data_IF_596776738688
#
_entry.id   IF_596776738688
#
_cell.length_a   1.000
_cell.length_b   1.000
_cell.length_c   1.000
_cell.angle_alpha   90.00
_cell.angle_beta   90.00
_cell.angle_gamma   90.00
#
_symmetry.space_group_name_H-M   'P 1'
#
loop_
_entity.id
_entity.type
_entity.pdbx_description
1 polymer ?
#
# COMPACT_ATOMS: atom_id res chain seq x y z
N UNK A 1 34.05 -31.14 -48.23
CA UNK A 1 33.65 -29.62 -48.16
C UNK A 1 32.21 -29.40 -49.01
N UNK A 2 31.27 -28.33 -48.60
CA UNK A 2 30.49 -27.77 -47.42
C UNK A 2 29.32 -27.97 -47.49
N UNK A 3 28.45 -28.35 -46.32
CA UNK A 3 26.94 -28.07 -47.01
C UNK A 3 26.85 -26.77 -46.43
N UNK A 4 25.85 -26.12 -46.89
CA UNK A 4 25.25 -25.09 -46.98
C UNK A 4 24.23 -24.47 -46.00
N UNK A 5 23.84 -23.77 -45.55
CA UNK A 5 23.12 -23.43 -44.21
C UNK A 5 21.94 -23.39 -44.18
N UNK A 6 21.08 -23.35 -43.05
CA UNK A 6 19.48 -22.75 -42.75
C UNK A 6 19.45 -21.64 -42.53
N UNK A 7 18.55 -20.70 -43.06
CA UNK A 7 17.84 -19.41 -43.13
C UNK A 7 17.22 -19.22 -41.44
N UNK A 8 17.90 -18.24 -40.89
CA UNK A 8 17.62 -18.22 -39.15
C UNK A 8 16.10 -17.33 -39.25
N UNK A 9 15.48 -17.55 -38.74
CA UNK A 9 13.80 -16.28 -38.79
C UNK A 9 14.30 -14.95 -38.23
N UNK A 10 13.85 -14.19 -38.90
CA UNK A 10 14.04 -12.55 -38.42
C UNK A 10 13.59 -12.25 -37.12
N UNK A 11 14.51 -11.72 -35.97
CA UNK A 11 13.86 -11.37 -34.62
C UNK A 11 12.92 -10.58 -35.01
N UNK A 12 11.90 -9.82 -34.53
CA UNK A 12 11.44 -8.80 -34.60
C UNK A 12 11.11 -7.47 -33.77
N UNK A 13 11.86 -6.42 -33.97
CA UNK A 13 12.77 -5.74 -33.09
C UNK A 13 11.85 -4.45 -32.79
N UNK A 14 10.68 -4.55 -33.86
CA UNK A 14 9.64 -3.74 -33.22
C UNK A 14 9.22 -3.52 -31.67
N UNK A 15 8.77 -4.39 -31.28
CA UNK A 15 8.17 -4.77 -29.86
C UNK A 15 9.41 -4.08 -28.71
N UNK A 16 10.77 -4.35 -28.65
CA UNK A 16 11.61 -3.92 -27.81
C UNK A 16 11.82 -2.18 -27.68
N UNK A 17 11.41 -2.02 -28.92
CA UNK A 17 11.61 -0.48 -28.87
C UNK A 17 10.13 0.27 -28.07
N UNK A 18 9.20 -0.08 -28.46
CA UNK A 18 7.85 0.26 -27.62
C UNK A 18 8.07 0.44 -26.55
N UNK A 19 8.89 -0.80 -25.65
CA UNK A 19 8.70 -0.73 -24.48
C UNK A 19 9.87 0.25 -23.58
N UNK A 20 11.02 0.51 -24.83
CA UNK A 20 12.13 1.74 -24.04
C UNK A 20 11.44 2.89 -24.39
N UNK A 21 10.44 3.13 -24.87
CA UNK A 21 10.04 4.65 -25.52
C UNK A 21 9.16 4.74 -24.34
N UNK A 22 8.10 3.91 -24.02
CA UNK A 22 6.59 3.59 -22.60
C UNK A 22 8.01 4.05 -21.25
N UNK A 23 9.15 3.17 -21.06
CA UNK A 23 10.08 3.81 -20.00
C UNK A 23 10.81 4.97 -20.02
N UNK A 24 10.81 5.89 -21.52
CA UNK A 24 11.24 6.90 -21.40
C UNK A 24 10.02 8.13 -20.67
N UNK A 25 8.78 7.52 -21.82
CA UNK A 25 7.62 8.54 -21.28
C UNK A 25 7.47 8.32 -19.81
N UNK A 26 7.10 7.16 -18.88
CA UNK A 26 7.35 6.95 -17.64
C UNK A 26 7.99 8.04 -16.98
N UNK A 27 9.57 7.86 -17.05
CA UNK A 27 10.71 8.66 -16.34
C UNK A 27 10.21 10.36 -16.52
N UNK A 28 9.82 10.42 -17.58
CA UNK A 28 8.91 11.95 -17.63
C UNK A 28 8.15 12.46 -16.80
N UNK A 29 7.04 11.36 -16.41
CA UNK A 29 5.89 12.11 -15.64
C UNK A 29 6.31 11.51 -14.65
N UNK A 30 7.62 10.83 -13.76
CA UNK A 30 8.34 10.69 -12.52
C UNK A 30 9.18 12.16 -11.70
N UNK A 31 9.07 13.36 -13.04
CA UNK A 31 9.97 14.39 -12.67
C UNK A 31 9.09 15.32 -11.51
N UNK A 32 7.68 15.09 -11.92
CA UNK A 32 6.91 15.80 -10.95
C UNK A 32 6.33 15.40 -9.68
N UNK A 33 7.57 15.70 -8.71
CA UNK A 33 7.26 15.76 -7.00
C UNK A 33 7.55 17.49 -6.61
N UNK A 34 6.68 18.16 -7.46
CA UNK A 34 5.88 19.41 -7.65
C UNK A 34 4.57 19.00 -7.76
N UNK A 35 3.77 20.15 -8.18
CA UNK A 35 2.28 19.73 -8.10
C UNK A 35 2.18 18.91 -9.12
N UNK A 36 1.63 17.37 -8.82
CA UNK A 36 1.19 16.63 -10.16
C UNK A 36 0.08 17.03 -10.48
N UNK A 37 -0.40 16.60 -12.22
CA UNK A 37 -2.13 17.20 -12.76
C UNK A 37 -2.26 15.71 -12.47
N UNK A 38 -3.64 16.46 -12.38
CA UNK A 38 -4.83 15.33 -11.78
C UNK A 38 -4.96 14.52 -12.56
N UNK A 39 -4.65 13.09 -12.46
CA UNK A 39 -4.64 12.00 -12.67
C UNK A 39 -5.82 11.66 -14.16
N UNK A 40 -6.38 12.32 -14.37
CA UNK A 40 -7.38 12.70 -15.01
C UNK A 40 -6.72 13.07 -16.78
N UNK A 41 -5.82 13.93 -16.26
CA UNK A 41 -5.36 14.76 -17.41
C UNK A 41 -3.59 13.92 -18.17
N UNK A 42 -4.10 12.25 -17.52
CA UNK A 42 -3.05 11.20 -17.95
C UNK A 42 -3.32 9.99 -18.51
N UNK A 43 -4.10 9.85 -19.45
CA UNK A 43 -4.90 8.83 -19.78
C UNK A 43 -4.08 7.47 -19.51
N UNK A 44 -2.96 7.70 -20.85
CA UNK A 44 -1.96 6.59 -20.48
C UNK A 44 -1.40 6.08 -19.40
N UNK A 45 -1.29 6.62 -18.20
CA UNK A 45 -0.75 6.03 -16.73
C UNK A 45 -2.38 5.64 -16.15
N UNK A 46 -3.41 6.19 -16.23
CA UNK A 46 -4.72 5.27 -15.91
C UNK A 46 -4.63 4.02 -16.31
N UNK A 47 -4.52 3.54 -17.65
CA UNK A 47 -4.44 2.43 -18.72
C UNK A 47 -3.59 1.48 -18.36
N UNK A 48 -2.48 2.13 -18.12
CA UNK A 48 -1.18 1.33 -17.38
C UNK A 48 -1.59 0.85 -15.94
N UNK A 49 -2.03 1.97 -14.85
CA UNK A 49 -2.30 1.41 -13.54
C UNK A 49 -3.31 0.08 -13.66
N UNK A 50 -4.32 0.45 -14.34
CA UNK A 50 -5.43 -0.58 -14.39
C UNK A 50 -4.81 -2.19 -14.93
N UNK A 51 -3.74 -1.90 -16.29
CA UNK A 51 -2.89 -3.07 -16.35
C UNK A 51 -2.34 -3.88 -15.86
N UNK A 52 -1.82 -2.83 -14.61
CA UNK A 52 -0.89 -3.64 -13.55
C UNK A 52 -1.58 -4.51 -12.96
N UNK A 53 -2.34 -3.68 -11.89
CA UNK A 53 -3.28 -4.27 -11.43
C UNK A 53 -4.02 -5.78 -11.79
N UNK A 54 -4.32 -5.71 -12.96
CA UNK A 54 -4.82 -7.02 -13.68
C UNK A 54 -3.58 -8.18 -13.48
N UNK A 55 -2.44 -7.76 -14.22
CA UNK A 55 -1.23 -8.63 -14.15
C UNK A 55 -1.13 -9.21 -12.48
N UNK A 56 -1.12 -8.19 -11.57
CA UNK A 56 -0.56 -8.43 -10.60
C UNK A 56 -1.98 -9.85 -9.80
N UNK A 57 -2.91 -9.58 -10.28
CA UNK A 57 -4.03 -10.17 -9.88
C UNK A 57 -3.68 -11.62 -9.81
N UNK A 58 -3.04 -11.74 -11.68
CA UNK A 58 -3.11 -13.25 -12.40
C UNK A 58 -1.99 -13.41 -11.63
N UNK A 59 -0.64 -12.76 -11.43
CA UNK A 59 0.96 -13.24 -10.90
C UNK A 59 0.48 -13.68 -9.21
N UNK A 60 -0.80 -13.10 -8.45
CA UNK A 60 -1.01 -13.95 -7.32
C UNK A 60 -1.73 -15.01 -7.04
N UNK A 61 -2.94 -14.76 -8.28
CA UNK A 61 -3.93 -16.40 -8.14
C UNK A 61 -2.62 -17.33 -8.81
N UNK A 62 -1.51 -17.39 -9.72
CA UNK A 62 -0.89 -18.11 -9.76
C UNK A 62 -0.04 -19.06 -8.95
N UNK A 63 0.65 -17.91 -7.82
CA UNK A 63 1.22 -18.22 -6.62
C UNK A 63 0.21 -18.97 -5.63
N UNK A 64 -0.78 -18.44 -5.45
CA UNK A 64 -2.00 -19.47 -4.68
C UNK A 64 -1.96 -20.47 -5.07
N UNK A 65 -2.40 -20.65 -6.57
CA UNK A 65 -2.25 -22.37 -6.70
C UNK A 65 -1.16 -23.00 -7.19
N UNK A 66 -0.23 -22.86 -6.69
CA UNK A 66 1.04 -23.33 -6.70
C UNK A 66 1.90 -23.83 -5.42
N UNK A 67 1.00 -23.57 -4.01
CA UNK A 67 1.59 -23.90 -3.15
C UNK A 67 0.97 -23.76 -2.00
N UNK A 68 -0.12 -23.02 -1.46
CA UNK A 68 -0.88 -22.88 -0.44
C UNK A 68 -2.43 -22.29 -0.40
N UNK A 69 -3.19 -23.04 0.58
CA UNK A 69 -4.30 -22.79 0.92
C UNK A 69 -4.53 -21.31 1.58
N UNK A 70 -3.08 -21.20 2.30
CA UNK A 70 -3.22 -19.99 3.30
C UNK A 70 -3.37 -18.81 2.65
N UNK A 71 -3.75 -18.63 1.29
CA UNK A 71 -3.69 -17.22 0.57
C UNK A 71 -4.48 -17.06 0.26
N UNK A 72 -4.97 -15.76 0.84
CA UNK A 72 -6.38 -14.42 0.68
C UNK A 72 -5.72 -13.43 -0.50
N UNK A 73 -6.65 -13.66 -1.47
CA UNK A 73 -7.14 -12.57 -2.67
C UNK A 73 -6.81 -11.93 -2.57
N UNK A 74 -6.63 -10.67 -2.88
CA UNK A 74 -7.88 -9.38 -2.94
C UNK A 74 -8.69 -9.20 -4.14
N UNK A 75 -9.82 -9.82 -3.99
CA UNK A 75 -10.89 -9.44 -4.95
C UNK A 75 -11.26 -8.35 -5.18
N UNK A 76 -10.79 -7.35 -4.30
CA UNK A 76 -11.15 -6.32 -4.67
C UNK A 76 -10.31 -5.06 -5.73
N UNK A 77 -9.58 -5.60 -6.24
CA UNK A 77 -8.07 -5.08 -7.32
C UNK A 77 -8.65 -4.97 -8.42
N UNK A 78 -9.96 -5.99 -8.29
CA UNK A 78 -10.93 -6.18 -9.81
C UNK A 78 -11.80 -4.90 -10.06
N UNK A 79 -12.45 -4.50 -9.25
CA UNK A 79 -12.72 -2.83 -9.53
C UNK A 79 -11.67 -1.91 -9.89
N UNK A 80 -10.32 -2.12 -9.45
CA UNK A 80 -9.52 -0.90 -10.08
C UNK A 80 -9.37 -1.08 -11.03
N UNK A 81 -9.04 -2.56 -11.80
CA UNK A 81 -8.59 -3.18 -13.34
C UNK A 81 -9.88 -2.81 -14.08
N UNK A 82 -11.04 -2.25 -13.69
CA UNK A 82 -12.01 -2.48 -14.76
C UNK A 82 -11.88 -1.03 -15.43
N UNK A 83 -12.34 -1.23 -16.66
CA UNK A 83 -11.94 0.66 -17.47
C UNK A 83 -13.04 1.41 -16.99
N UNK A 84 -13.72 1.79 -16.44
CA UNK A 84 -14.84 2.69 -15.88
C UNK A 84 -14.79 2.47 -14.54
N UNK A 85 -14.16 1.69 -13.80
CA UNK A 85 -13.19 1.64 -12.34
C UNK A 85 -13.26 2.61 -11.74
N UNK A 86 -12.90 2.78 -9.93
CA UNK A 86 -12.53 4.12 -9.60
C UNK A 86 -11.20 3.96 -9.77
N UNK A 87 -10.73 5.08 -9.00
CA UNK A 87 -9.09 5.62 -9.14
C UNK A 87 -8.84 5.44 -7.32
N UNK A 88 -7.94 4.51 -6.57
CA UNK A 88 -7.17 5.35 -5.26
C UNK A 88 -6.99 6.46 -5.24
N UNK A 89 -8.08 7.21 -4.20
CA UNK A 89 -7.53 8.14 -3.45
C UNK A 89 -6.23 8.17 -2.63
N UNK A 90 -6.01 6.90 -1.52
CA UNK A 90 -5.41 6.20 -0.75
C UNK A 90 -4.78 4.59 -1.12
N UNK A 91 -3.63 4.47 -0.59
CA UNK A 91 -3.09 3.16 -0.74
C UNK A 91 -3.02 2.92 0.96
N UNK A 92 -3.71 1.73 0.99
CA UNK A 92 -3.54 1.57 2.82
C UNK A 92 -2.51 -0.17 2.30
N UNK A 93 -1.85 -0.42 3.41
CA UNK A 93 -1.19 -1.14 3.72
C UNK A 93 -0.69 -1.80 4.74
N UNK A 94 -1.90 -3.20 5.22
CA UNK A 94 -1.61 -3.69 5.88
C UNK A 94 -0.23 -5.07 5.98
N UNK A 95 0.24 -5.78 7.24
CA UNK A 95 1.03 -6.49 7.81
C UNK A 95 0.69 -8.15 6.40
N UNK A 96 -0.02 -8.91 6.89
CA UNK A 96 -1.05 -10.07 6.03
C UNK A 96 -1.72 -9.94 6.82
N UNK A 97 -2.57 -11.20 5.93
CA UNK A 97 -4.09 -11.45 6.54
C UNK A 97 -4.45 -11.95 7.94
N UNK A 98 -5.62 -11.50 8.51
CA UNK A 98 -6.03 -12.05 9.49
C UNK A 98 -7.15 -12.83 9.61
N UNK A 99 -7.33 -13.46 10.42
CA UNK A 99 -7.96 -15.04 10.32
C UNK A 99 -9.53 -14.61 9.70
N UNK A 100 -10.28 -12.90 10.06
CA UNK A 100 -11.88 -13.25 9.64
C UNK A 100 -11.58 -12.79 8.25
N UNK A 101 -10.61 -12.07 7.52
CA UNK A 101 -10.13 -12.06 6.35
C UNK A 101 -9.51 -13.20 5.71
N UNK A 102 -8.81 -14.53 5.97
CA UNK A 102 -8.55 -15.98 5.53
C UNK A 102 -10.21 -16.01 5.42
N UNK A 103 -11.02 -16.11 6.50
CA UNK A 103 -12.23 -17.19 6.50
C UNK A 103 -13.21 -16.77 5.33
N UNK A 104 -12.91 -15.10 4.74
CA UNK A 104 -13.96 -14.36 4.34
C UNK A 104 -13.42 -14.15 2.54
N UNK A 105 -12.18 -14.54 2.57
CA UNK A 105 -11.34 -14.56 1.36
C UNK A 105 -11.16 -12.69 1.14
N UNK A 106 -11.19 -12.04 2.15
CA UNK A 106 -11.38 -10.68 1.66
C UNK A 106 -10.94 -9.88 2.69
N UNK A 107 -9.89 -8.87 2.06
CA UNK A 107 -8.93 -8.02 2.67
C UNK A 107 -9.72 -6.83 3.64
N UNK A 108 -9.37 -6.78 5.23
CA UNK A 108 -10.12 -5.61 5.91
C UNK A 108 -11.26 -5.77 6.23
N UNK A 109 -11.83 -7.40 6.12
CA UNK A 109 -13.06 -7.14 6.39
C UNK A 109 -13.54 -7.09 7.48
N UNK A 110 -14.98 -5.77 7.24
CA UNK A 110 -15.98 -5.72 8.17
C UNK A 110 -15.95 -6.05 9.26
N UNK A 111 -16.18 -7.54 9.53
CA UNK A 111 -16.52 -8.24 10.49
C UNK A 111 -15.16 -8.19 11.52
N UNK A 112 -13.99 -7.78 10.78
CA UNK A 112 -12.88 -7.93 11.55
C UNK A 112 -12.91 -6.38 12.26
N UNK A 113 -12.26 -6.58 14.10
CA UNK A 113 -11.43 -5.41 14.71
C UNK A 113 -11.04 -4.22 13.71
N UNK A 114 -10.23 -4.56 12.77
CA UNK A 114 -9.48 -3.77 11.92
C UNK A 114 -9.82 -3.14 10.98
N UNK A 115 -10.84 -3.91 10.21
CA UNK A 115 -11.07 -3.82 9.03
C UNK A 115 -12.91 -2.90 9.38
N UNK A 116 -13.55 -3.18 10.48
CA UNK A 116 -14.59 -2.27 11.29
C UNK A 116 -14.21 -0.79 11.45
N UNK A 117 -12.69 -1.13 11.74
CA UNK A 117 -12.50 0.66 12.48
C UNK A 117 -11.82 1.56 10.71
N UNK A 118 -11.16 0.25 10.02
CA UNK A 118 -10.58 1.23 8.96
C UNK A 118 -11.97 1.58 8.01
N UNK A 119 -12.79 0.45 7.55
CA UNK A 119 -13.92 1.46 7.20
C UNK A 119 -14.78 2.43 7.75
N UNK A 120 -15.21 2.25 9.07
CA UNK A 120 -15.57 3.57 9.62
C UNK A 120 -14.29 5.41 10.00
N UNK A 121 -13.70 4.73 9.35
CA UNK A 121 -12.56 5.94 9.25
C UNK A 121 -12.49 6.48 8.08
N UNK A 122 -12.29 5.80 7.11
CA UNK A 122 -12.70 6.39 5.78
C UNK A 122 -13.90 6.52 5.01
N UNK A 123 -14.75 5.74 5.86
CA UNK A 123 -16.40 5.91 5.27
C UNK A 123 -16.29 7.23 6.14
N UNK A 124 -16.13 7.80 7.14
CA UNK A 124 -16.31 9.26 8.03
C UNK A 124 -15.38 10.30 7.16
N UNK A 125 -14.32 9.75 6.43
CA UNK A 125 -14.24 10.98 5.58
C UNK A 125 -14.88 11.22 4.02
N UNK A 126 -14.53 9.95 3.36
CA UNK A 126 -14.95 10.41 1.77
C UNK A 126 -16.24 9.51 1.71
N UNK A 127 -17.31 9.65 2.94
CA UNK A 127 -18.90 9.15 3.10
C UNK A 127 -18.99 7.57 2.83
N UNK A 128 -20.28 7.30 3.37
CA UNK A 128 -20.52 6.51 3.54
C UNK A 128 -20.46 4.88 2.39
N UNK A 129 -19.77 3.77 2.90
CA UNK A 129 -19.96 3.02 2.03
C UNK A 129 -18.80 3.00 0.88
N UNK A 130 -17.76 4.14 0.68
CA UNK A 130 -16.92 4.59 -0.07
C UNK A 130 -15.70 4.11 0.12
N UNK A 131 -14.85 3.33 1.36
CA UNK A 131 -14.04 2.95 1.78
C UNK A 131 -12.83 2.13 0.80
N UNK A 132 -14.06 0.63 -0.25
CA UNK A 132 -13.30 0.20 -0.97
C UNK A 132 -13.28 0.84 -2.37
N UNK A 133 -13.94 2.21 -2.74
CA UNK A 133 -13.87 2.58 -3.85
C UNK A 133 -12.74 4.08 -3.90
N UNK A 134 -12.20 4.20 -2.69
CA UNK A 134 -11.48 5.28 -2.26
C UNK A 134 -10.13 5.39 -1.95
N UNK A 135 -9.89 4.03 -1.37
CA UNK A 135 -8.63 3.11 -0.34
C UNK A 135 -8.45 1.71 -1.03
N UNK A 136 -7.09 1.62 -1.92
CA UNK A 136 -7.08 0.83 -2.28
C UNK A 136 -6.06 -0.51 -1.15
N UNK A 137 -6.57 -1.44 -0.69
CA UNK A 137 -5.86 -1.80 0.27
C UNK A 137 -4.84 -3.18 -0.57
N UNK A 138 -3.65 -2.92 0.22
CA UNK A 138 -2.98 -4.48 0.25
C UNK A 138 -2.79 -4.49 1.15
N UNK A 139 -1.61 -6.10 0.92
CA UNK A 139 -0.65 -6.41 2.80
C UNK A 139 0.63 -6.62 1.94
N UNK A 140 1.49 -6.43 3.03
CA UNK A 140 2.72 -6.94 2.77
C UNK A 140 3.19 -7.81 1.91
N UNK A 141 1.95 -8.92 2.82
CA UNK A 141 2.20 -10.30 2.10
C UNK A 141 0.73 -10.81 2.44
N UNK A 142 0.30 -11.84 1.24
CA UNK A 142 -0.94 -12.24 0.91
C UNK A 142 -1.01 -13.35 1.57
N UNK A 143 -0.11 -13.99 2.43
CA UNK A 143 -0.18 -15.55 3.21
C UNK A 143 -0.75 -15.23 4.48
N UNK A 144 -2.03 -15.76 4.82
CA UNK A 144 -2.81 -15.11 5.92
C UNK A 144 -1.61 -16.34 7.37
N UNK A 145 -1.64 -15.77 8.14
CA UNK A 145 -0.53 -16.59 9.64
C UNK A 145 -1.71 -15.71 10.89
N UNK A 146 -1.78 -16.89 11.46
CA UNK A 146 -2.48 -15.89 12.49
C UNK A 146 -1.53 -15.08 13.32
N UNK A 147 -0.39 -15.04 13.44
CA UNK A 147 0.38 -13.89 13.97
C UNK A 147 1.57 -13.92 12.86
N UNK A 148 1.67 -12.50 12.50
CA UNK A 148 2.96 -11.82 11.53
C UNK A 148 4.24 -12.66 11.42
N UNK A 149 4.81 -13.45 13.11
CA UNK A 149 5.77 -13.91 13.56
C UNK A 149 5.58 -15.52 12.76
N UNK A 150 4.62 -16.02 12.76
CA UNK A 150 4.15 -17.29 11.98
C UNK A 150 4.48 -17.73 10.73
N UNK A 151 5.08 -16.28 9.85
CA UNK A 151 5.38 -16.45 8.66
C UNK A 151 7.01 -16.89 8.53
N UNK A 152 7.35 -16.65 9.22
CA UNK A 152 8.86 -16.75 9.85
C UNK A 152 9.02 -18.06 10.15
N UNK A 153 8.42 -18.82 10.74
CA UNK A 153 7.92 -20.41 10.83
C UNK A 153 7.66 -21.44 9.81
N UNK A 154 6.50 -20.42 9.01
CA UNK A 154 6.13 -21.22 7.54
C UNK A 154 7.36 -21.13 6.31
N UNK A 155 7.87 -20.02 6.42
CA UNK A 155 8.87 -19.99 5.50
C UNK A 155 10.20 -20.94 5.89
N UNK A 156 10.31 -20.87 7.51
CA UNK A 156 11.59 -22.25 7.71
C UNK A 156 11.31 -23.71 7.76
N UNK A 157 9.99 -23.77 7.67
CA UNK A 157 9.50 -24.97 7.72
C UNK A 157 9.59 -26.16 5.92
N UNK A 158 9.43 -25.13 4.71
CA UNK A 158 9.09 -25.45 3.81
C UNK A 158 9.66 -24.20 2.73
N UNK A 159 11.05 -24.11 1.83
CA UNK A 159 11.95 -23.87 1.20
C UNK A 159 10.50 -23.33 -0.53
N UNK A 160 9.81 -23.68 -0.33
CA UNK A 160 8.51 -23.92 -1.31
C UNK A 160 8.13 -22.49 -0.90
N UNK A 161 7.19 -22.79 -0.03
CA UNK A 161 6.77 -21.61 0.75
C UNK A 161 7.45 -20.64 1.00
N UNK A 162 8.57 -20.85 1.40
CA UNK A 162 9.53 -19.52 1.52
C UNK A 162 9.60 -19.13 0.29
N UNK A 163 9.46 -19.29 -0.84
CA UNK A 163 10.49 -18.82 -2.38
C UNK A 163 8.69 -18.19 -2.70
N UNK A 164 7.76 -18.74 -2.54
CA UNK A 164 5.96 -18.27 -2.55
C UNK A 164 6.26 -17.13 -1.78
N UNK A 165 6.31 -17.07 -0.31
CA UNK A 165 6.31 -15.58 0.80
C UNK A 165 7.14 -14.52 -0.45
N UNK A 166 8.03 -15.30 -0.49
CA UNK A 166 8.88 -14.29 -0.89
C UNK A 166 8.49 -13.78 -2.43
N UNK A 167 8.25 -14.26 -3.53
CA UNK A 167 7.87 -13.44 -4.84
C UNK A 167 6.46 -12.76 -4.53
N UNK A 168 5.59 -13.47 -3.65
CA UNK A 168 4.54 -12.72 -3.11
C UNK A 168 4.39 -11.05 -2.70
N UNK A 169 5.58 -11.04 -1.67
CA UNK A 169 6.09 -9.77 -0.99
C UNK A 169 6.68 -9.13 -2.37
N UNK A 170 7.35 -9.79 -3.00
CA UNK A 170 7.65 -8.46 -4.11
C UNK A 170 6.62 -8.14 -4.89
N UNK A 171 5.65 -8.97 -5.49
CA UNK A 171 4.59 -8.54 -6.37
C UNK A 171 3.85 -7.84 -5.72
N UNK A 172 3.71 -7.54 -4.29
CA UNK A 172 2.83 -6.70 -3.48
C UNK A 172 3.36 -5.42 -3.62
N UNK A 173 4.86 -5.10 -3.34
CA UNK A 173 5.58 -4.27 -3.21
C UNK A 173 5.75 -3.48 -4.33
N UNK A 174 5.39 -4.35 -5.91
CA UNK A 174 5.75 -3.78 -6.94
C UNK A 174 4.61 -3.14 -7.29
N UNK A 175 3.65 -3.55 -7.31
CA UNK A 175 2.17 -2.95 -7.48
C UNK A 175 2.06 -1.22 -6.65
N UNK A 176 2.56 -1.40 -5.13
CA UNK A 176 2.67 -0.14 -4.84
C UNK A 176 3.78 0.74 -5.32
N UNK A 177 4.61 0.39 -5.83
CA UNK A 177 5.53 1.81 -6.26
C UNK A 177 5.06 1.90 -7.56
N UNK A 178 4.35 0.88 -8.41
CA UNK A 178 4.01 1.65 -9.82
C UNK A 178 2.61 1.92 -9.87
N UNK A 179 1.87 1.83 -8.44
CA UNK A 179 0.94 2.75 -8.23
C UNK A 179 1.01 4.11 -8.24
N UNK A 180 2.14 3.92 -7.01
CA UNK A 180 2.36 5.58 -6.61
C UNK A 180 3.11 6.14 -7.90
N UNK A 181 3.82 5.63 -9.38
CA UNK A 181 4.51 6.31 -9.43
C UNK A 181 3.84 6.76 -11.17
N UNK A 182 2.79 5.93 -10.72
CA UNK A 182 1.38 6.08 -12.11
C UNK A 182 0.96 6.95 -11.89
N UNK A 183 -0.01 7.27 -10.42
CA UNK A 183 -0.78 8.09 -9.78
C UNK A 183 -0.63 9.08 -9.23
N UNK A 184 0.86 8.68 -8.07
CA UNK A 184 0.62 10.01 -7.46
C UNK A 184 0.17 10.04 -6.26
N UNK A 185 -0.47 8.70 -5.47
CA UNK A 185 -1.30 8.52 -4.53
C UNK A 185 -0.56 8.50 -3.64
N UNK A 186 -1.02 8.81 -1.95
CA UNK A 186 -0.26 8.17 -1.07
C UNK A 186 -0.45 7.35 -0.14
N UNK A 187 0.36 6.47 0.19
CA UNK A 187 0.25 4.91 0.88
C UNK A 187 0.71 5.06 1.91
N UNK A 188 -0.04 4.39 2.93
CA UNK A 188 0.01 4.26 4.27
C UNK A 188 0.32 3.07 5.11
N UNK A 189 1.54 2.61 5.65
CA UNK A 189 1.94 1.10 5.68
C UNK A 189 1.67 1.13 6.84
N UNK A 190 0.89 0.50 7.80
CA UNK A 190 0.76 -0.28 9.23
C UNK A 190 1.66 -0.75 9.76
N UNK A 191 2.76 -0.10 10.44
CA UNK A 191 4.14 -1.32 10.88
C UNK A 191 4.72 -0.95 9.91
N UNK A 192 6.05 -1.60 10.05
CA UNK A 192 7.48 -1.81 9.13
C UNK A 192 8.54 -2.00 10.29
N UNK A 193 8.73 -3.57 10.27
CA UNK A 193 9.61 -4.13 10.83
C UNK A 193 10.96 -3.30 10.79
N UNK A 194 11.67 -2.80 11.47
CA UNK A 194 12.98 -1.83 11.43
C UNK A 194 14.01 -2.97 11.71
N UNK A 195 14.62 -3.84 10.54
CA UNK A 195 15.57 -4.71 11.41
C UNK A 195 14.91 -6.09 10.95
N UNK A 196 13.25 -6.52 10.68
CA UNK A 196 12.80 -7.84 10.84
C UNK A 196 13.05 -8.81 9.55
N UNK A 197 13.01 -9.82 9.59
CA UNK A 197 13.58 -10.56 8.48
C UNK A 197 11.92 -10.67 8.20
N UNK A 198 10.70 -11.02 8.41
CA UNK A 198 9.45 -11.00 7.82
C UNK A 198 9.15 -10.29 6.33
N UNK A 199 9.58 -9.30 6.45
CA UNK A 199 9.00 -8.39 4.95
C UNK A 199 9.54 -8.18 4.72
N UNK A 200 10.85 -8.81 4.72
CA UNK A 200 12.54 -8.30 3.79
C UNK A 200 12.47 -7.96 2.66
N UNK A 201 11.79 -8.61 1.81
CA UNK A 201 11.85 -9.10 0.02
C UNK A 201 10.66 -7.84 -0.34
N UNK A 202 9.12 -7.51 0.61
CA UNK A 202 8.81 -6.42 0.75
C UNK A 202 9.30 -5.49 0.61
N UNK A 203 10.35 -5.45 1.56
CA UNK A 203 11.00 -3.73 2.34
C UNK A 203 11.92 -3.74 0.91
N UNK A 204 12.77 -4.45 0.21
CA UNK A 204 13.99 -4.86 -0.17
C UNK A 204 13.40 -4.23 -1.62
N UNK A 205 12.97 -4.61 -2.28
CA UNK A 205 11.98 -4.15 -3.76
C UNK A 205 11.28 -2.86 -3.33
N UNK A 206 10.71 -2.50 -2.60
CA UNK A 206 9.67 -1.56 -2.28
C UNK A 206 11.17 0.03 -2.29
N UNK A 207 12.02 0.05 -1.88
CA UNK A 207 13.18 -0.07 -1.57
C UNK A 207 13.88 0.63 -2.89
N UNK A 208 14.05 -0.55 -3.48
CA UNK A 208 15.06 -0.75 -4.48
C UNK A 208 14.60 0.44 -6.43
N UNK A 209 13.30 -0.01 -5.93
CA UNK A 209 11.70 0.42 -7.28
C UNK A 209 11.92 2.11 -6.76
N UNK A 210 11.86 2.25 -5.39
CA UNK A 210 11.43 3.95 -5.38
C UNK A 210 13.07 4.78 -5.52
N UNK A 211 14.51 4.07 -5.50
CA UNK A 211 15.23 4.58 -5.81
C UNK A 211 15.83 4.60 -6.94
N UNK A 212 15.12 4.03 -8.23
CA UNK A 212 15.34 3.70 -9.80
C UNK A 212 14.51 4.87 -10.05
N UNK A 213 13.38 5.31 -9.29
CA UNK A 213 12.73 6.33 -9.28
C UNK A 213 13.26 8.25 -9.42
N UNK A 214 14.73 8.09 -8.75
CA UNK A 214 15.25 9.27 -8.43
C UNK A 214 14.78 9.74 -7.41
N UNK A 215 13.90 9.38 -6.64
CA UNK A 215 13.23 9.83 -5.28
C UNK A 215 13.30 9.30 -4.48
N UNK A 216 13.57 8.53 -3.39
CA UNK A 216 13.69 7.61 -2.99
C UNK A 216 12.53 8.09 -1.29
N UNK A 217 11.46 7.19 -0.95
CA UNK A 217 11.00 7.83 0.24
C UNK A 217 11.18 7.73 1.44
N UNK A 218 10.94 8.92 1.99
CA UNK A 218 11.46 9.42 3.45
C UNK A 218 11.89 8.27 4.60
N UNK A 219 10.72 7.48 3.96
CA UNK A 219 10.72 6.31 5.07
C UNK A 219 11.94 5.53 5.84
N UNK A 220 13.08 5.97 4.09
CA UNK A 220 13.64 4.69 3.85
C UNK A 220 15.26 5.57 4.09
N UNK A 221 15.23 7.03 4.44
CA UNK A 221 16.33 7.72 3.93
C UNK A 221 16.47 8.60 5.93
N UNK A 222 15.83 7.33 7.32
CA UNK A 222 15.89 8.70 8.43
C UNK A 222 15.48 10.11 8.45
N UNK A 223 14.99 10.30 7.14
CA UNK A 223 14.45 11.89 7.10
C UNK A 223 13.30 12.00 6.63
N UNK A 224 12.22 12.89 7.11
CA UNK A 224 11.13 13.05 6.77
C UNK A 224 11.02 14.52 5.75
N UNK A 225 11.17 14.20 4.12
CA UNK A 225 10.90 14.61 3.39
C UNK A 225 9.04 14.30 2.77
N UNK A 226 8.33 14.96 2.47
CA UNK A 226 7.03 15.13 1.46
C UNK A 226 7.85 13.63 0.21
N UNK A 227 6.74 12.67 1.23
CA UNK A 227 7.32 11.03 0.23
C UNK A 227 5.68 10.89 0.03
N UNK A 228 5.40 10.23 -0.94
CA UNK A 228 4.00 9.97 -0.74
C UNK A 228 3.66 8.39 0.22
N UNK A 229 5.21 7.65 0.29
CA UNK A 229 5.14 6.72 1.50
C UNK A 229 5.02 7.25 2.69
N UNK A 230 3.97 7.09 3.98
CA UNK A 230 4.42 7.22 5.39
C UNK A 230 3.66 5.25 6.04
N UNK A 231 4.68 5.84 7.02
CA UNK A 231 5.16 4.83 7.83
C UNK A 231 4.13 5.05 8.93
N UNK A 232 3.44 4.52 9.57
CA UNK A 232 2.87 4.45 10.67
C UNK A 232 3.34 3.75 11.79
N UNK A 233 3.91 4.27 12.65
CA UNK A 233 4.83 3.32 13.53
C UNK A 233 4.34 2.21 14.28
N UNK A 234 2.69 2.57 14.38
CA UNK A 234 2.08 1.24 15.11
C UNK A 234 1.76 -0.05 13.76
N UNK A 235 2.27 -0.93 14.25
CA UNK A 235 1.85 -2.60 14.31
C UNK A 235 0.38 -2.81 14.02
N UNK A 236 -0.43 -1.54 14.13
CA UNK A 236 -2.11 -1.88 14.76
C UNK A 236 -2.86 -0.64 13.84
N UNK A 237 -3.94 -0.87 12.92
CA UNK A 237 -4.67 0.30 13.11
C UNK A 237 -5.07 0.66 14.22
N UNK A 238 -5.64 -0.52 15.17
CA UNK A 238 -5.88 0.44 16.42
C UNK A 238 -5.20 0.99 17.62
N UNK A 239 -3.77 1.02 16.79
CA UNK A 239 -2.70 2.17 17.97
C UNK A 239 -2.31 3.18 17.03
N UNK A 240 -3.04 3.52 15.78
CA UNK A 240 -2.75 5.43 15.40
C UNK A 240 -2.89 6.33 16.26
N UNK A 241 -4.35 5.73 16.87
CA UNK A 241 -4.57 7.07 17.83
C UNK A 241 -3.86 7.15 19.00
N UNK A 242 -2.88 6.50 19.04
CA UNK A 242 -1.76 6.52 20.43
C UNK A 242 -0.62 7.20 20.05
N UNK A 243 -0.15 7.57 21.01
CA UNK A 243 1.36 8.14 20.95
C UNK A 243 2.29 6.71 21.16
N UNK A 244 4.06 7.20 20.73
CA UNK A 244 4.78 5.70 20.53
C UNK A 244 5.97 6.45 20.91
N UNK A 245 7.11 5.63 20.62
CA UNK A 245 8.57 6.16 20.73
C UNK A 245 9.18 7.18 19.61
N UNK A 246 8.19 7.93 18.31
CA UNK A 246 8.60 8.39 17.36
C UNK A 246 7.79 9.45 17.67
N UNK A 247 8.78 10.69 18.10
CA UNK A 247 9.07 12.31 18.57
C UNK A 247 8.23 12.55 17.79
N UNK A 248 8.06 12.61 16.37
CA UNK A 248 7.53 13.59 15.06
C UNK A 248 6.18 12.92 14.89
N UNK A 249 5.79 11.96 15.28
CA UNK A 249 4.54 11.03 15.16
C UNK A 249 3.62 12.24 16.64
N UNK A 250 4.31 11.93 17.82
CA UNK A 250 3.69 12.46 18.89
C UNK A 250 3.59 14.29 18.88
N UNK A 251 4.58 15.07 18.03
CA UNK A 251 4.06 16.16 17.90
C UNK A 251 3.23 16.51 17.18
N UNK A 252 2.94 15.51 15.95
CA UNK A 252 1.72 15.85 15.01
C UNK A 252 0.49 15.37 15.81
N UNK A 253 0.26 14.44 16.93
CA UNK A 253 -0.51 14.14 17.75
C UNK A 253 -1.09 15.10 18.74
N UNK A 254 0.29 15.93 18.56
CA UNK A 254 0.04 17.38 19.85
C UNK A 254 -0.72 18.40 18.92
N UNK A 255 -0.22 18.70 17.97
CA UNK A 255 -0.70 19.85 17.36
C UNK A 255 -2.35 19.34 16.83
N UNK A 256 -2.69 18.37 16.68
CA UNK A 256 -3.65 18.30 16.13
C UNK A 256 -4.66 18.18 17.44
N UNK A 257 -3.94 17.90 18.63
CA UNK A 257 -5.16 17.68 19.94
C UNK A 257 -5.11 19.50 20.61
N UNK A 258 -4.06 20.44 20.45
CA UNK A 258 -4.05 21.34 20.27
C UNK A 258 -5.36 21.98 19.54
N UNK A 259 -5.48 22.03 17.98
CA UNK A 259 -5.93 22.38 17.35
C UNK A 259 -7.16 22.34 17.43
N UNK A 260 -7.79 21.17 18.19
CA UNK A 260 -9.13 20.81 18.11
C UNK A 260 -9.56 20.38 19.93
N UNK A 261 -8.50 21.43 20.63
CA UNK A 261 -9.03 21.57 21.98
C UNK A 261 -10.22 21.39 22.54
N UNK A 262 -10.72 22.14 22.04
CA UNK A 262 -12.22 22.61 22.38
C UNK A 262 -13.29 21.24 22.60
N UNK A 263 -13.07 20.10 21.45
CA UNK A 263 -13.66 18.95 22.06
C UNK A 263 -13.81 18.30 22.76
N UNK A 264 -14.78 18.10 23.51
CA UNK A 264 -14.16 17.48 25.17
C UNK A 264 -14.51 15.65 25.05
N UNK A 265 -13.68 15.36 25.78
CA UNK A 265 -12.85 14.12 26.09
C UNK A 265 -11.91 13.51 24.35
N UNK A 266 -11.98 14.49 23.55
CA UNK A 266 -10.80 14.09 22.39
C UNK A 266 -9.65 14.17 23.03
N UNK A 267 -9.03 14.40 23.97
CA UNK A 267 -7.35 14.00 24.69
C UNK A 267 -8.35 12.96 25.62
N UNK A 268 -7.35 11.69 25.51
CA UNK A 268 -7.31 10.90 26.65
C UNK A 268 -6.33 11.79 28.34
N UNK A 269 -6.50 10.90 29.30
CA UNK A 269 -5.92 11.50 30.07
C UNK A 269 -3.99 11.03 29.58
N UNK A 270 -3.62 9.83 28.80
CA UNK A 270 -2.27 9.70 28.56
C UNK A 270 -2.22 10.26 27.58
N UNK A 271 -3.16 11.31 27.19
CA UNK A 271 -2.54 12.37 26.15
C UNK A 271 -2.55 12.16 24.27
N UNK A 272 -3.28 10.92 23.97
CA UNK A 272 -3.77 10.44 23.08
C UNK A 272 -4.90 10.86 22.59
N UNK A 273 -5.36 10.20 21.46
CA UNK A 273 -6.71 10.60 20.72
C UNK A 273 -7.56 9.47 20.86
N UNK A 274 -9.00 9.73 21.65
CA UNK A 274 -9.76 9.07 21.98
C UNK A 274 -10.55 8.42 20.86
N UNK A 275 -10.01 7.33 20.39
CA UNK A 275 -10.66 7.06 19.13
C UNK A 275 -12.33 6.28 19.17
N UNK A 276 -12.49 5.94 19.80
CA UNK A 276 -13.89 6.37 20.55
C UNK A 276 -14.54 7.81 20.16
N UNK A 277 -14.42 8.99 20.68
CA UNK A 277 -14.45 10.01 20.31
C UNK A 277 -14.52 10.56 18.83
N UNK A 278 -13.36 10.46 18.47
CA UNK A 278 -13.20 11.14 16.92
C UNK A 278 -14.04 9.94 15.87
N UNK A 279 -14.09 8.98 15.94
CA UNK A 279 -14.80 8.06 15.19
C UNK A 279 -16.46 7.72 15.01
N UNK A 280 -16.65 8.50 16.74
CA UNK A 280 -18.27 8.56 17.13
C UNK A 280 -18.68 10.21 17.08
N UNK A 281 -17.94 10.95 16.68
CA UNK A 281 -18.38 12.23 16.13
C UNK A 281 -18.81 11.88 15.04
N UNK A 282 -18.09 11.17 14.02
CA UNK A 282 -18.40 11.13 12.46
C UNK A 282 -18.06 12.24 11.31
N UNK A 283 -17.73 12.98 12.11
CA UNK A 283 -17.18 14.37 11.16
C UNK A 283 -15.96 14.07 10.76
N UNK A 284 -16.45 14.48 9.55
CA UNK A 284 -15.31 14.34 8.34
C UNK A 284 -14.39 15.01 8.35
N UNK A 285 -14.51 16.15 8.41
CA UNK A 285 -13.43 17.44 8.56
C UNK A 285 -12.44 16.78 9.30
N UNK A 286 -12.85 16.30 10.51
CA UNK A 286 -12.09 16.35 11.58
C UNK A 286 -11.42 15.14 11.54
N UNK A 287 -12.04 13.95 10.72
CA UNK A 287 -10.95 12.85 10.58
C UNK A 287 -10.14 13.43 9.41
N UNK A 288 -10.23 14.25 8.26
CA UNK A 288 -9.81 14.32 7.18
C UNK A 288 -8.30 15.12 8.06
N UNK A 289 -8.55 15.91 8.85
CA UNK A 289 -7.76 16.63 9.76
C UNK A 289 -6.39 15.81 10.14
N UNK A 290 -7.34 14.53 10.93
CA UNK A 290 -6.31 13.38 11.23
C UNK A 290 -5.47 12.90 10.37
N UNK A 291 -6.47 12.74 9.48
CA UNK A 291 -5.25 11.90 8.16
C UNK A 291 -4.48 12.51 7.68
N UNK A 292 -4.71 13.58 7.07
CA UNK A 292 -3.77 14.47 6.29
C UNK A 292 -2.39 14.94 7.63
N UNK A 293 -2.91 15.87 8.73
CA UNK A 293 -2.01 16.32 9.60
C UNK A 293 -1.09 14.89 10.29
N UNK A 294 -1.13 14.39 10.98
CA UNK A 294 -1.01 13.08 11.62
C UNK A 294 -0.71 11.84 11.22
N UNK A 295 -1.72 11.09 9.92
CA UNK A 295 -0.93 9.84 9.19
C UNK A 295 -0.44 10.07 7.74
N UNK A 296 -0.55 11.41 7.43
CA UNK A 296 0.29 11.93 6.18
C UNK A 296 0.70 12.88 7.00
N UNK A 297 1.51 13.39 7.77
CA UNK A 297 2.22 14.32 7.95
C UNK A 297 2.33 15.62 7.54
N UNK A 298 1.44 16.12 6.95
CA UNK A 298 1.22 17.29 6.25
C UNK A 298 0.90 18.58 7.30
N UNK A 299 2.16 19.45 7.00
CA UNK A 299 1.72 20.72 8.26
C UNK A 299 2.35 20.75 9.39
N UNK A 300 3.41 19.81 9.60
CA UNK A 300 4.36 19.87 10.57
C UNK A 300 5.32 21.12 10.61
#
# INVERSE_FOLDING_TARGET
>A
MAVSSIDAPATDSSATNQEADQEAELRRLSVILGEVPPVNARPDAVSLFRTRVTEHGERVRALRNSVSPLFVVNGDLAAYSAEDGPLPDLILVGDNPGRREYEQSVYLCAQGRAGAMAHSFFDGIFGAGSFRSKVMVLNKSSFHTPRTVGLNEAMRGDPGLAEAIRRDQEENARLIADSVALLGVPVVTIGMESGGTTFQSFRKTLEARYRALGTPPAVFQKKRLASPFRKVPHFSLSKIFCRNADSAWNAALDGFLTRHAAIPGLRTENGNVSSKRLLGLGDGPLLADYLDRVILGHGG
#
